data_IF_866405546373
#
_entry.id   IF_866405546373
#
_cell.length_a   1.000
_cell.length_b   1.000
_cell.length_c   1.000
_cell.angle_alpha   90.00
_cell.angle_beta   90.00
_cell.angle_gamma   90.00
#
_symmetry.space_group_name_H-M   'P 1'
#
loop_
_entity.id
_entity.type
_entity.pdbx_description
1 polymer ?
#
# COMPACT_ATOMS: atom_id res chain seq x y z
N UNK A 1 28.14 35.99 27.59
CA UNK A 1 27.04 36.31 27.34
C UNK A 1 26.05 36.30 25.93
N UNK A 2 25.75 35.63 25.04
CA UNK A 2 24.32 34.96 25.54
C UNK A 2 23.35 35.46 25.56
N UNK A 3 21.97 36.11 24.89
CA UNK A 3 21.51 34.95 23.53
C UNK A 3 20.84 35.99 22.85
N UNK A 4 20.20 35.39 21.85
CA UNK A 4 19.25 34.13 21.51
C UNK A 4 19.06 34.15 19.88
N UNK A 5 19.26 32.38 19.42
CA UNK A 5 18.42 32.06 19.23
C UNK A 5 17.47 32.65 17.76
N UNK A 6 18.61 32.94 16.83
CA UNK A 6 17.97 32.67 15.25
C UNK A 6 18.20 31.06 14.61
N UNK A 7 16.67 30.59 15.25
CA UNK A 7 16.82 29.34 14.62
C UNK A 7 15.97 29.36 13.17
N UNK A 8 16.38 29.72 12.14
CA UNK A 8 15.88 29.86 10.96
C UNK A 8 16.41 28.37 9.87
N UNK A 9 16.07 27.26 10.91
CA UNK A 9 15.89 25.95 9.49
C UNK A 9 14.69 25.29 10.01
N UNK A 10 13.44 25.15 9.88
CA UNK A 10 12.77 24.36 9.22
C UNK A 10 12.45 23.96 7.70
N UNK A 11 13.57 23.38 7.16
CA UNK A 11 13.48 23.54 5.70
C UNK A 11 12.34 22.10 5.45
N UNK A 12 11.33 22.41 5.77
CA UNK A 12 10.53 21.30 5.15
C UNK A 12 10.79 20.78 3.83
N UNK A 13 11.31 19.54 3.31
CA UNK A 13 11.59 19.42 2.02
C UNK A 13 9.90 19.34 1.16
N UNK A 14 9.90 19.97 0.88
CA UNK A 14 8.15 19.67 -0.42
C UNK A 14 8.98 18.91 -1.78
N UNK A 15 8.50 17.87 -1.10
CA UNK A 15 8.40 16.72 -2.26
C UNK A 15 7.05 17.26 -3.11
N UNK A 16 7.25 16.78 -4.40
CA UNK A 16 5.92 16.83 -5.31
C UNK A 16 6.22 15.26 -6.41
N UNK A 17 5.08 14.84 -5.96
CA UNK A 17 4.88 13.32 -6.89
C UNK A 17 4.24 13.96 -8.45
N UNK A 18 4.51 13.35 -8.95
CA UNK A 18 4.32 13.62 -10.92
C UNK A 18 3.21 12.10 -10.90
N UNK A 19 1.76 12.49 -10.93
CA UNK A 19 1.06 11.26 -11.71
C UNK A 19 0.23 11.18 -13.10
N UNK A 20 1.09 10.63 -14.10
CA UNK A 20 0.34 9.95 -14.84
C UNK A 20 -1.02 9.34 -14.71
N UNK A 21 -2.02 9.58 -15.98
CA UNK A 21 -3.47 9.14 -15.45
C UNK A 21 -3.96 8.48 -17.07
N UNK A 22 -4.45 7.37 -16.75
CA UNK A 22 -4.78 7.01 -18.16
C UNK A 22 -6.22 6.56 -18.05
N UNK A 23 -7.49 7.02 -18.86
CA UNK A 23 -8.96 7.03 -18.53
C UNK A 23 -9.05 5.71 -19.81
N UNK A 24 -7.66 5.35 -20.28
CA UNK A 24 -8.43 3.73 -20.68
C UNK A 24 -8.36 2.54 -19.65
N UNK A 25 -7.35 2.72 -18.60
CA UNK A 25 -7.50 2.06 -17.53
C UNK A 25 -8.54 2.56 -16.49
N UNK A 26 -9.44 3.45 -16.67
CA UNK A 26 -10.96 3.14 -15.97
C UNK A 26 -10.75 3.47 -14.55
N UNK A 27 -10.92 3.01 -13.76
CA UNK A 27 -10.28 2.76 -12.17
C UNK A 27 -9.22 2.55 -11.51
N UNK A 28 -8.28 1.93 -12.13
CA UNK A 28 -6.44 1.79 -12.11
C UNK A 28 -5.66 2.77 -12.45
N UNK A 29 -6.64 3.21 -13.79
CA UNK A 29 -5.86 4.73 -14.32
C UNK A 29 -5.63 6.48 -13.63
N UNK A 30 -5.85 5.83 -12.41
CA UNK A 30 -5.54 7.00 -11.19
C UNK A 30 -5.79 7.10 -10.10
N UNK A 31 -4.92 8.04 -9.40
CA UNK A 31 -5.25 7.97 -7.91
C UNK A 31 -6.36 7.80 -7.08
N UNK A 32 -6.37 7.43 -6.10
CA UNK A 32 -7.63 7.33 -4.72
C UNK A 32 -7.35 8.15 -3.48
N UNK A 33 -8.61 8.68 -3.21
CA UNK A 33 -8.27 9.80 -1.59
C UNK A 33 -7.78 9.04 -0.60
N UNK A 34 -7.96 7.73 -0.25
CA UNK A 34 -7.94 6.57 0.22
C UNK A 34 -6.47 6.33 0.63
N UNK A 35 -5.33 6.81 -0.58
CA UNK A 35 -4.24 6.42 -0.67
C UNK A 35 -3.38 7.46 -0.06
N UNK A 36 -4.17 8.92 0.48
CA UNK A 36 -3.46 9.67 1.27
C UNK A 36 -3.88 9.13 3.08
N UNK A 37 -4.61 8.68 3.14
CA UNK A 37 -4.91 8.14 4.37
C UNK A 37 -4.14 6.92 4.76
N UNK A 38 -4.06 6.03 3.55
CA UNK A 38 -2.78 4.98 3.83
C UNK A 38 -1.80 5.25 4.07
N UNK A 39 -1.17 6.81 3.23
CA UNK A 39 -0.06 7.50 3.43
C UNK A 39 0.40 7.85 5.05
N UNK A 40 -0.29 8.12 5.36
CA UNK A 40 -0.23 8.89 6.74
C UNK A 40 -0.83 7.96 7.78
N UNK A 41 -1.69 6.47 7.31
CA UNK A 41 -0.92 5.53 8.45
C UNK A 41 -0.25 4.74 8.91
N UNK A 42 0.57 4.39 7.65
CA UNK A 42 2.19 3.76 7.38
C UNK A 42 3.32 4.97 8.17
N UNK A 43 2.99 5.88 7.85
CA UNK A 43 4.15 7.19 8.29
C UNK A 43 4.11 6.56 9.87
N UNK A 44 2.83 7.16 10.66
CA UNK A 44 2.59 6.66 12.10
C UNK A 44 3.27 4.83 12.59
N UNK A 45 2.78 4.20 11.78
CA UNK A 45 3.49 2.84 11.75
C UNK A 45 5.43 2.76 12.18
N UNK A 46 5.77 3.67 10.86
CA UNK A 46 7.05 3.58 10.55
C UNK A 46 7.71 4.50 12.09
N UNK A 47 7.25 6.08 12.26
CA UNK A 47 7.72 6.30 13.23
C UNK A 47 7.58 5.78 14.97
N UNK A 48 6.69 5.13 14.82
CA UNK A 48 6.25 4.24 16.14
C UNK A 48 7.54 3.07 16.31
N UNK A 49 8.55 2.78 15.14
CA UNK A 49 9.42 2.03 15.74
C UNK A 49 8.92 0.31 15.85
N UNK A 50 8.02 0.14 14.92
CA UNK A 50 7.66 -1.50 14.84
C UNK A 50 9.01 -2.09 14.04
N UNK A 51 10.11 -1.25 13.31
CA UNK A 51 10.59 -1.74 12.89
C UNK A 51 12.42 -1.31 13.14
N UNK A 52 13.49 -2.18 13.23
CA UNK A 52 14.68 -1.49 13.88
C UNK A 52 15.53 -0.61 12.94
N UNK A 53 16.20 0.59 13.85
CA UNK A 53 17.20 1.05 12.93
C UNK A 53 18.08 0.40 12.21
N UNK A 54 17.86 1.15 10.46
CA UNK A 54 19.09 0.37 9.62
C UNK A 54 18.54 -0.81 8.68
N UNK A 55 17.34 -1.10 9.50
CA UNK A 55 16.04 -2.43 8.70
C UNK A 55 15.82 -1.95 7.90
N UNK A 56 16.01 -2.82 6.76
CA UNK A 56 15.78 -2.72 5.05
C UNK A 56 14.24 -3.17 5.35
N UNK A 57 13.31 -1.85 5.38
CA UNK A 57 11.75 -2.67 4.98
C UNK A 57 11.14 -2.88 3.23
N UNK A 58 10.38 -4.00 3.49
CA UNK A 58 9.79 -4.50 2.20
C UNK A 58 8.30 -3.92 2.30
N UNK A 59 8.01 -3.00 1.08
CA UNK A 59 6.47 -2.39 1.11
C UNK A 59 5.90 -3.52 0.09
N UNK A 60 4.34 -4.11 -0.21
CA UNK A 60 3.98 -4.18 -1.63
C UNK A 60 2.74 -3.62 -1.42
N UNK A 61 2.26 -2.80 -2.80
CA UNK A 61 1.40 -2.59 -2.50
C UNK A 61 0.38 -3.09 -3.65
N UNK A 62 -1.01 -3.71 -3.32
CA UNK A 62 -1.62 -4.78 -4.40
C UNK A 62 -3.16 -3.36 -4.82
N UNK A 63 -3.17 -3.76 -5.67
CA UNK A 63 -4.14 -2.98 -6.36
C UNK A 63 -3.50 -1.57 -6.71
N UNK A 64 -2.54 -1.35 -6.98
CA UNK A 64 -1.48 -0.01 -6.69
C UNK A 64 -1.85 0.96 -7.67
N UNK A 65 -2.78 0.58 -9.05
CA UNK A 65 -3.37 1.56 -9.77
C UNK A 65 -2.38 1.84 -10.76
N UNK A 66 -2.17 3.40 -10.91
CA UNK A 66 -1.39 4.15 -11.36
C UNK A 66 0.07 4.25 -10.90
N UNK A 67 -0.12 3.41 -9.64
CA UNK A 67 1.52 3.43 -8.64
C UNK A 67 2.08 4.95 -7.85
N UNK A 68 0.82 5.33 -7.46
CA UNK A 68 1.15 6.57 -6.69
C UNK A 68 1.78 7.00 -5.65
N UNK A 69 1.05 5.92 -4.71
CA UNK A 69 1.20 5.73 -3.58
C UNK A 69 2.79 5.21 -2.84
N UNK A 70 2.90 3.80 -4.24
CA UNK A 70 4.40 3.28 -3.80
C UNK A 70 5.58 4.34 -4.22
N UNK A 71 5.36 5.00 -5.32
CA UNK A 71 6.00 5.97 -5.68
C UNK A 71 6.24 7.12 -4.77
N UNK A 72 5.45 7.40 -3.76
CA UNK A 72 5.53 7.93 -2.60
C UNK A 72 6.09 7.62 -1.65
N UNK A 73 5.97 6.56 -1.26
CA UNK A 73 6.89 5.85 0.12
C UNK A 73 8.51 5.17 -0.55
N UNK A 74 8.79 5.46 -1.80
CA UNK A 74 10.11 5.05 -2.44
C UNK A 74 10.87 6.40 -2.13
N UNK A 75 10.62 7.20 -2.70
CA UNK A 75 10.80 8.77 -2.10
C UNK A 75 10.86 8.77 -0.57
N UNK A 76 9.67 8.83 -0.38
CA UNK A 76 9.92 9.85 1.51
C UNK A 76 10.54 8.69 2.06
N UNK A 77 10.66 7.61 2.12
CA UNK A 77 11.67 6.25 2.49
C UNK A 77 13.31 5.97 1.54
N UNK A 78 13.51 6.54 0.80
CA UNK A 78 15.00 6.94 -0.33
C UNK A 78 16.35 6.57 0.94
N UNK A 79 16.09 7.46 1.59
CA UNK A 79 17.09 7.43 2.92
C UNK A 79 17.44 5.95 3.73
N UNK A 80 16.00 5.59 3.86
CA UNK A 80 16.23 3.43 4.38
C UNK A 80 16.66 2.56 3.35
N UNK A 81 16.73 2.89 1.74
CA UNK A 81 16.49 2.09 0.89
C UNK A 81 15.74 1.08 1.17
N UNK A 82 14.06 1.45 0.87
CA UNK A 82 13.59 0.28 1.18
C UNK A 82 13.08 -0.64 0.27
N UNK A 83 12.65 -1.52 0.05
CA UNK A 83 12.03 -2.73 -1.32
C UNK A 83 10.70 -2.27 -1.81
N UNK A 84 10.54 -1.53 -2.57
CA UNK A 84 9.15 -0.98 -2.72
C UNK A 84 8.44 -2.01 -4.21
N UNK A 85 7.45 -2.78 -4.04
CA UNK A 85 6.84 -3.47 -5.11
C UNK A 85 5.93 -3.02 -5.06
N UNK A 86 5.02 -2.17 -6.10
CA UNK A 86 3.67 -2.53 -6.68
C UNK A 86 3.14 -3.14 -7.56
N UNK A 87 1.99 -3.60 -7.58
CA UNK A 87 1.54 -4.97 -8.24
C UNK A 87 0.11 -4.64 -8.66
N UNK A 88 -0.30 -4.91 -9.70
CA UNK A 88 -1.70 -5.04 -10.36
C UNK A 88 -1.90 -5.60 -11.57
N UNK A 89 -2.92 -5.75 -12.27
CA UNK A 89 -3.33 -6.79 -13.43
C UNK A 89 -2.39 -6.04 -14.81
N UNK A 90 -1.94 -7.08 -15.33
CA UNK A 90 -0.95 -7.37 -16.47
C UNK A 90 -1.05 -6.14 -17.51
N UNK A 91 -1.96 -5.21 -17.81
CA UNK A 91 -2.44 -4.39 -18.54
C UNK A 91 -2.15 -3.29 -17.76
N UNK A 92 -2.22 -2.66 -16.54
CA UNK A 92 -2.04 -1.96 -15.01
C UNK A 92 -0.31 -1.27 -15.20
N UNK A 93 0.42 -2.58 -15.28
CA UNK A 93 2.08 -2.63 -15.18
C UNK A 93 2.42 -1.29 -16.06
N UNK A 94 2.45 -1.01 -17.13
CA UNK A 94 2.74 -0.16 -17.70
C UNK A 94 2.73 1.40 -17.23
N UNK A 95 1.62 1.65 -16.90
CA UNK A 95 1.21 2.69 -16.75
C UNK A 95 2.07 3.04 -14.76
N UNK A 96 2.61 1.80 -14.18
CA UNK A 96 2.92 2.14 -13.20
C UNK A 96 4.22 2.24 -13.51
N UNK A 97 5.34 1.76 -14.31
CA UNK A 97 6.57 1.87 -14.55
C UNK A 97 6.65 3.17 -15.12
N UNK A 98 5.81 3.59 -15.79
CA UNK A 98 6.09 5.06 -16.80
C UNK A 98 5.99 6.23 -15.09
N UNK A 99 4.97 6.09 -13.94
CA UNK A 99 5.17 6.99 -13.02
C UNK A 99 6.19 6.36 -12.05
N UNK A 100 6.97 5.39 -11.77
CA UNK A 100 8.17 4.99 -11.26
C UNK A 100 9.42 5.88 -11.55
N UNK A 101 9.16 5.94 -13.77
CA UNK A 101 10.29 6.35 -13.94
C UNK A 101 9.82 7.82 -13.95
N UNK A 102 8.73 8.83 -14.14
CA UNK A 102 9.11 10.13 -14.37
C UNK A 102 8.81 10.86 -12.82
N UNK A 103 8.75 10.32 -11.37
CA UNK A 103 9.10 10.38 -10.53
C UNK A 103 10.80 10.03 -9.94
N UNK A 104 11.53 9.36 -10.78
CA UNK A 104 12.67 8.26 -10.19
C UNK A 104 12.97 7.81 -9.42
N UNK A 105 11.36 7.28 -8.72
CA UNK A 105 11.15 6.51 -7.46
C UNK A 105 11.68 5.51 -7.87
N UNK A 106 12.60 3.87 -6.70
CA UNK A 106 12.99 3.20 -7.20
C UNK A 106 11.73 1.80 -6.53
N UNK A 107 10.81 1.70 -7.16
CA UNK A 107 9.94 0.69 -7.67
C UNK A 107 9.87 -0.26 -8.02
N UNK A 108 10.10 -1.07 -7.61
CA UNK A 108 9.56 -2.84 -8.42
C UNK A 108 8.21 -3.10 -8.91
N UNK A 109 7.94 -2.72 -10.03
CA UNK A 109 6.77 -2.57 -10.76
C UNK A 109 6.27 -3.85 -11.16
N UNK A 110 5.39 -4.86 -10.45
CA UNK A 110 5.17 -6.45 -11.12
C UNK A 110 3.28 -6.83 -11.46
N UNK A 111 3.59 -7.56 -12.04
CA UNK A 111 1.91 -8.19 -11.95
C UNK A 111 1.48 -9.12 -11.03
N UNK A 112 0.61 -8.80 -10.49
CA UNK A 112 -0.10 -10.09 -9.61
C UNK A 112 -1.86 -9.79 -9.57
N UNK A 113 -2.61 -10.61 -10.34
CA UNK A 113 -3.48 -10.87 -10.19
C UNK A 113 -3.66 -11.33 -9.24
N UNK A 114 -4.89 -11.41 -7.94
CA UNK A 114 -5.10 -11.78 -6.70
C UNK A 114 -5.57 -13.21 -7.03
N UNK A 115 -5.64 -14.14 -5.72
CA UNK A 115 -5.69 -15.17 -6.12
C UNK A 115 -4.32 -16.57 -6.58
N UNK A 116 -3.45 -15.45 -7.26
CA UNK A 116 -2.24 -16.41 -7.62
C UNK A 116 -1.05 -16.17 -6.94
N UNK A 117 -0.89 -17.46 -5.93
CA UNK A 117 -0.28 -17.76 -4.84
C UNK A 117 1.14 -18.10 -5.39
N UNK A 118 1.24 -18.17 -6.60
CA UNK A 118 2.53 -18.88 -7.24
C UNK A 118 3.28 -17.26 -7.41
N UNK A 119 2.20 -16.34 -8.03
CA UNK A 119 3.02 -15.29 -8.32
C UNK A 119 3.39 -14.48 -6.55
N UNK A 120 2.37 -14.48 -5.83
CA UNK A 120 2.46 -13.74 -4.56
C UNK A 120 3.48 -14.31 -3.74
N UNK A 121 4.04 -15.90 -3.44
CA UNK A 121 5.20 -15.97 -3.18
C UNK A 121 6.29 -15.58 -3.90
N UNK A 122 6.26 -15.55 -5.11
CA UNK A 122 7.36 -15.13 -6.23
C UNK A 122 8.00 -13.99 -5.80
N UNK A 123 7.11 -13.03 -5.30
CA UNK A 123 7.57 -11.60 -5.04
C UNK A 123 8.76 -11.88 -3.49
N UNK A 124 8.37 -13.06 -2.91
CA UNK A 124 9.54 -13.07 -2.01
C UNK A 124 10.11 -12.10 -0.84
N UNK A 125 8.61 -11.94 -0.08
CA UNK A 125 8.33 -11.15 0.80
C UNK A 125 8.97 -11.01 2.52
N UNK A 126 10.24 -11.02 2.21
CA UNK A 126 11.31 -11.12 3.54
C UNK A 126 10.17 -9.69 4.73
N UNK A 127 10.70 -10.08 5.62
CA UNK A 127 10.33 -9.18 6.81
C UNK A 127 11.92 -8.55 7.12
N UNK A 128 11.10 -7.53 7.75
CA UNK A 128 10.06 -6.77 7.71
C UNK A 128 8.79 -6.42 6.86
N UNK A 129 7.93 -6.45 6.64
CA UNK A 129 7.23 -6.32 5.86
C UNK A 129 5.74 -5.45 5.71
N UNK A 130 5.32 -4.48 4.98
CA UNK A 130 4.21 -3.76 5.10
C UNK A 130 3.67 -4.10 3.72
N UNK A 131 1.94 -4.95 4.00
CA UNK A 131 1.31 -5.20 2.73
C UNK A 131 0.11 -4.37 2.74
N UNK A 132 0.20 -3.42 1.68
CA UNK A 132 -0.90 -2.23 1.67
C UNK A 132 -2.03 -2.60 0.78
N UNK A 133 -3.33 -2.60 0.92
CA UNK A 133 -4.25 -3.05 0.12
C UNK A 133 -5.16 -1.90 -0.21
N UNK A 134 -5.09 -0.26 -1.05
CA UNK A 134 -5.57 0.70 -0.75
C UNK A 134 -6.91 0.60 -2.09
N UNK A 135 -8.50 0.74 -1.75
CA UNK A 135 -9.11 0.73 -2.77
C UNK A 135 -9.86 -0.04 -3.12
N UNK A 136 -9.43 -1.86 -2.40
CA UNK A 136 -9.30 -2.85 -3.63
C UNK A 136 -10.56 -3.67 -2.94
N UNK A 137 -11.26 -3.28 -1.89
CA UNK A 137 -12.38 -3.91 -1.14
C UNK A 137 -13.52 -3.91 -1.90
N UNK A 138 -13.58 -3.25 -3.29
CA UNK A 138 -14.85 -2.76 -3.97
C UNK A 138 -15.13 -3.77 -4.36
N UNK A 139 -16.38 -4.28 -5.49
CA UNK A 139 -16.40 -5.06 -6.22
C UNK A 139 -16.35 -5.01 -7.66
N UNK A 140 -14.69 -5.12 -8.47
CA UNK A 140 -14.34 -5.30 -9.97
C UNK A 140 -15.55 -5.49 -10.61
N UNK A 141 -17.23 -6.46 -10.12
CA UNK A 141 -17.99 -6.24 -11.50
C UNK A 141 -18.60 -4.60 -11.90
N UNK A 142 -18.86 -4.65 -12.74
CA UNK A 142 -19.88 -3.73 -13.51
C UNK A 142 -21.12 -4.42 -14.08
N UNK A 143 -20.87 -5.67 -13.93
CA UNK A 143 -22.11 -6.68 -14.53
C UNK A 143 -22.15 -7.71 -13.14
N UNK A 144 -23.40 -8.70 -12.96
CA UNK A 144 -23.77 -9.53 -12.45
C UNK A 144 -22.94 -10.56 -12.53
N UNK A 145 -22.39 -11.16 -13.35
CA UNK A 145 -20.95 -11.92 -13.61
C UNK A 145 -20.19 -12.14 -13.57
N UNK A 146 -19.34 -11.05 -13.33
CA UNK A 146 -18.14 -11.09 -13.26
C UNK A 146 -17.40 -11.31 -11.38
N UNK A 147 -16.47 -12.23 -11.31
CA UNK A 147 -16.10 -13.04 -10.79
C UNK A 147 -15.91 -12.27 -8.96
N UNK A 148 -15.95 -12.63 -7.84
CA UNK A 148 -15.91 -11.86 -6.13
C UNK A 148 -14.75 -11.84 -6.24
N UNK A 149 -14.15 -10.86 -6.64
CA UNK A 149 -12.38 -10.46 -6.26
C UNK A 149 -12.43 -10.99 -4.31
N UNK A 150 -12.85 -10.87 -3.85
CA UNK A 150 -12.83 -10.61 -2.19
C UNK A 150 -11.91 -11.94 -1.65
N UNK A 151 -12.61 -13.16 -2.07
CA UNK A 151 -11.93 -14.49 -1.44
C UNK A 151 -10.32 -14.45 -2.24
N UNK A 152 -10.47 -13.98 -3.96
CA UNK A 152 -8.79 -13.96 -4.16
C UNK A 152 -7.74 -13.34 -3.51
N UNK A 153 -8.60 -11.77 -3.06
CA UNK A 153 -7.61 -10.99 -2.55
C UNK A 153 -7.45 -11.21 -0.77
N UNK A 154 -8.22 -11.86 -0.28
CA UNK A 154 -7.51 -12.63 0.85
C UNK A 154 -6.84 -13.83 1.15
N UNK A 155 -7.02 -14.27 -0.33
CA UNK A 155 -5.77 -15.19 0.11
C UNK A 155 -4.58 -14.93 -0.37
N UNK A 156 -4.18 -13.38 -1.25
CA UNK A 156 -3.21 -13.14 -1.70
C UNK A 156 -2.68 -12.39 -0.64
N UNK A 157 -3.44 -11.61 0.21
CA UNK A 157 -3.06 -11.04 1.62
C UNK A 157 -2.70 -12.08 2.70
N UNK A 158 -3.20 -13.03 3.02
CA UNK A 158 -2.48 -14.22 3.85
C UNK A 158 -1.46 -14.84 3.19
N UNK A 159 -1.25 -15.17 1.87
CA UNK A 159 -0.11 -15.47 1.24
C UNK A 159 1.29 -14.79 1.57
N UNK A 160 0.70 -13.22 1.43
CA UNK A 160 2.23 -11.93 1.50
C UNK A 160 2.83 -11.98 3.20
N UNK A 161 1.21 -11.51 4.21
CA UNK A 161 1.51 -11.67 5.65
C UNK A 161 1.39 -12.82 6.43
N UNK A 162 1.52 -14.12 5.99
CA UNK A 162 1.39 -15.69 6.72
C UNK A 162 2.76 -15.90 6.28
N UNK A 163 4.15 -15.25 6.92
CA UNK A 163 5.51 -16.03 6.09
C UNK A 163 6.27 -17.25 7.12
N UNK A 164 6.47 -17.95 6.29
CA UNK A 164 7.53 -18.73 6.92
C UNK A 164 8.77 -18.51 7.93
N UNK A 165 8.76 -17.22 8.30
CA UNK A 165 10.17 -16.44 8.79
C UNK A 165 8.95 -16.11 10.22
N UNK A 166 10.03 -15.26 11.00
CA UNK A 166 9.47 -15.00 12.54
C UNK A 166 9.33 -13.26 12.22
N UNK A 167 9.61 -12.67 11.37
CA UNK A 167 9.65 -11.16 11.36
C UNK A 167 8.38 -10.38 10.94
N UNK A 168 8.27 -8.97 11.69
CA UNK A 168 7.35 -8.32 11.88
C UNK A 168 6.56 -7.89 10.39
N UNK A 169 4.97 -8.59 10.10
CA UNK A 169 4.53 -8.08 8.78
C UNK A 169 3.03 -7.29 9.32
N UNK A 170 3.04 -6.29 8.55
CA UNK A 170 1.27 -5.65 8.56
C UNK A 170 0.63 -5.43 7.53
N UNK A 171 -0.16 -5.43 7.82
CA UNK A 171 -1.62 -5.55 6.68
C UNK A 171 -2.04 -4.41 6.78
N UNK A 172 -2.57 -3.49 5.55
CA UNK A 172 -3.07 -2.29 6.16
C UNK A 172 -4.47 -2.41 4.54
N UNK A 173 -5.12 -2.84 5.00
CA UNK A 173 -6.61 -3.03 4.00
C UNK A 173 -7.06 -0.84 4.90
N UNK A 174 -7.00 -0.63 3.62
CA UNK A 174 -7.58 1.08 3.31
C UNK A 174 -8.40 1.18 2.26
N UNK A 175 -9.68 1.95 2.84
CA UNK A 175 -11.07 1.57 1.70
C UNK A 175 -11.80 2.75 2.04
N UNK A 176 -12.60 3.48 0.86
CA UNK A 176 -14.14 4.35 1.19
C UNK A 176 -15.00 3.62 1.96
N UNK A 177 -15.56 3.35 2.60
CA UNK A 177 -17.19 2.37 2.92
C UNK A 177 -18.19 3.06 1.50
N UNK A 178 -18.64 2.50 1.13
CA UNK A 178 -19.51 2.36 0.03
C UNK A 178 -20.65 1.35 0.18
N UNK A 179 -20.65 0.06 -0.06
CA UNK A 179 -21.31 -1.05 0.52
C UNK A 179 -20.73 -1.48 1.75
N UNK A 180 -20.94 -1.15 3.04
CA UNK A 180 -20.56 -1.94 4.28
C UNK A 180 -20.82 -3.31 4.46
N UNK A 181 -22.12 -3.88 3.46
CA UNK A 181 -22.48 -5.49 3.47
C UNK A 181 -21.17 -6.20 2.49
N UNK A 182 -20.84 -5.21 1.70
CA UNK A 182 -19.53 -6.51 0.64
C UNK A 182 -18.28 -5.90 0.84
N UNK A 183 -17.81 -4.88 1.94
CA UNK A 183 -16.48 -3.83 1.84
C UNK A 183 -16.02 -4.71 3.07
N UNK A 184 -17.03 -4.72 4.47
CA UNK A 184 -16.43 -5.46 5.48
C UNK A 184 -16.69 -6.92 5.71
N UNK A 185 -17.31 -7.40 4.70
CA UNK A 185 -17.17 -8.78 4.82
C UNK A 185 -15.71 -9.60 3.95
N UNK A 186 -14.72 -8.26 3.49
CA UNK A 186 -13.42 -8.67 3.62
C UNK A 186 -12.60 -9.25 5.24
N UNK A 187 -12.92 -8.69 6.09
CA UNK A 187 -12.47 -8.66 7.34
C UNK A 187 -13.14 -10.18 8.26
N UNK A 188 -14.16 -10.78 7.89
CA UNK A 188 -13.99 -12.50 8.76
C UNK A 188 -13.53 -13.28 7.54
N UNK A 189 -13.17 -12.81 6.41
CA UNK A 189 -12.56 -14.11 5.05
C UNK A 189 -10.80 -13.57 5.65
N UNK A 190 -10.26 -12.65 6.27
CA UNK A 190 -8.61 -12.40 6.48
C UNK A 190 -9.05 -13.42 7.71
N UNK A 191 -9.96 -13.10 8.71
CA UNK A 191 -9.84 -14.13 9.77
C UNK A 191 -9.80 -15.51 9.58
N UNK A 192 -10.54 -15.87 8.83
CA UNK A 192 -10.82 -17.54 8.79
C UNK A 192 -9.24 -17.95 7.87
N UNK A 193 -8.20 -16.93 7.58
CA UNK A 193 -6.72 -17.38 6.86
C UNK A 193 -6.23 -17.36 8.28
N UNK A 194 -6.62 -16.95 9.10
CA UNK A 194 -5.77 -17.21 10.40
C UNK A 194 -4.90 -15.49 11.28
N UNK A 195 -5.14 -14.35 9.88
CA UNK A 195 -4.95 -13.23 10.32
C UNK A 195 -5.70 -12.47 11.35
N UNK A 196 -5.16 -11.88 12.70
CA UNK A 196 -5.61 -10.52 13.45
C UNK A 196 -5.88 -9.63 12.18
N UNK A 197 -7.04 -9.09 12.60
CA UNK A 197 -7.95 -8.16 11.83
C UNK A 197 -8.51 -7.10 13.24
N UNK A 198 -7.67 -5.96 13.53
CA UNK A 198 -8.39 -4.85 13.93
C UNK A 198 -9.07 -3.57 13.50
N UNK A 199 -9.55 -3.32 13.02
CA UNK A 199 -10.78 -2.32 12.70
C UNK A 199 -10.52 -0.86 13.36
N UNK A 200 -9.45 -0.11 12.31
CA UNK A 200 -9.65 1.43 13.21
C UNK A 200 -10.53 2.45 12.45
N UNK A 201 -11.68 3.00 12.67
CA UNK A 201 -12.42 3.87 11.91
C UNK A 201 -13.00 4.70 13.70
N UNK A 202 -13.34 6.02 13.45
CA UNK A 202 -12.75 6.69 12.26
C UNK A 202 -11.09 6.57 13.50
N UNK A 203 -10.01 7.00 12.19
CA UNK A 203 -8.63 7.42 12.43
C UNK A 203 -8.65 8.76 13.67
N UNK A 204 -7.96 8.59 14.90
CA UNK A 204 -8.10 9.48 15.79
C UNK A 204 -7.32 11.07 14.59
N UNK A 205 -7.85 12.09 14.92
CA UNK A 205 -7.42 13.21 14.27
C UNK A 205 -6.38 13.63 15.12
N UNK A 206 -5.03 14.02 15.12
CA UNK A 206 -4.07 15.14 15.12
C UNK A 206 -4.53 15.88 15.74
N UNK A 207 -4.91 16.01 17.36
CA UNK A 207 -5.40 17.56 17.84
C UNK A 207 -6.53 17.16 18.91
N UNK A 208 -7.24 16.28 18.91
CA UNK A 208 -7.79 16.02 20.49
C UNK A 208 -7.49 15.55 21.29
#
# INVERSE_FOLDING_TARGET
PETWGRHRRQCGQRWSLAVLTDDALGVAGRPWAAQEVAARVLDGILEQRQFSIGERVTLVELGAGCGALACAFALKLAARQPRVIATDLPEVVPLMVQNAGANKALVECASLPWGDLAAAKALAVAAPAVVVACEVAYWGGWDLFADDTRVPLADTLAALLIGEDTGVRIGLLVFTIRDESRELALLPMLRERGLEVVQVSPLPVEGE
#
